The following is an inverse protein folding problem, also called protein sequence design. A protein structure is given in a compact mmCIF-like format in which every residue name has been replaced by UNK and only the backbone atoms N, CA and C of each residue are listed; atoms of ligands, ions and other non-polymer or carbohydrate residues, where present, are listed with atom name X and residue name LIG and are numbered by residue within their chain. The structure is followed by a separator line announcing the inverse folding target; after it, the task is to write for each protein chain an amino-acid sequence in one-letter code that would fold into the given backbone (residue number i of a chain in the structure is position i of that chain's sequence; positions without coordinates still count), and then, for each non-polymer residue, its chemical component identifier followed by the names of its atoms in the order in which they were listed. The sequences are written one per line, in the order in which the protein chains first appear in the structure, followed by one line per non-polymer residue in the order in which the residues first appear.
data_IF_862259179515
#
_entry.id   IF_862259179515
#
_cell.length_a   1.000
_cell.length_b   1.000
_cell.length_c   1.000
_cell.angle_alpha   90.00
_cell.angle_beta   90.00
_cell.angle_gamma   90.00
#
_symmetry.space_group_name_H-M   'P 1'
#
loop_
_entity.id
_entity.type
_entity.pdbx_description
1 polymer ?
#
# COMPACT_ATOMS: atom_id res chain seq x y z
N UNK A 1 8.83 6.59 -14.18
CA UNK A 1 8.53 5.86 -13.50
C UNK A 1 6.77 5.75 -13.51
N UNK A 2 6.31 5.23 -12.55
CA UNK A 2 4.76 4.33 -13.15
C UNK A 2 4.35 4.12 -11.70
N UNK A 3 3.17 4.65 -11.48
CA UNK A 3 1.82 4.45 -10.19
C UNK A 3 1.35 3.84 -11.02
N UNK A 4 0.64 2.62 -10.02
CA UNK A 4 -0.65 2.28 -10.31
C UNK A 4 -1.26 2.10 -9.48
N UNK A 5 -2.92 2.66 -10.20
CA UNK A 5 -4.05 2.54 -9.47
C UNK A 5 -4.65 1.52 -8.63
N UNK A 6 -5.07 1.02 -7.77
CA UNK A 6 -5.67 -0.09 -7.52
C UNK A 6 -6.57 -0.28 -6.84
N UNK A 7 -7.82 1.25 -6.89
CA UNK A 7 -8.70 1.15 -6.62
C UNK A 7 -9.57 1.66 -7.44
N UNK A 8 -10.86 1.96 -7.24
CA UNK A 8 -12.04 2.12 -8.19
C UNK A 8 -12.27 4.14 -8.29
N UNK A 9 -11.42 4.46 -6.99
CA UNK A 9 -11.42 6.53 -7.47
C UNK A 9 -10.25 6.66 -8.09
N UNK A 10 -9.24 5.96 -8.13
CA UNK A 10 -7.91 6.39 -7.89
C UNK A 10 -7.33 7.44 -7.19
N UNK A 11 -7.33 6.66 -5.64
CA UNK A 11 -6.83 7.01 -4.64
C UNK A 11 -5.98 6.62 -3.86
N UNK A 12 -5.44 5.29 -4.08
CA UNK A 12 -4.41 4.21 -3.74
C UNK A 12 -3.58 3.69 -4.78
N UNK A 13 -2.52 4.40 -4.41
CA UNK A 13 -1.81 3.79 -5.78
C UNK A 13 -0.45 2.88 -5.41
N UNK A 14 -0.14 2.02 -5.97
CA UNK A 14 0.86 0.82 -5.43
C UNK A 14 2.44 1.86 -6.81
N UNK A 15 3.51 1.61 -6.22
CA UNK A 15 4.88 1.41 -7.13
C UNK A 15 5.93 1.09 -6.79
N UNK A 16 7.10 1.03 -7.93
CA UNK A 16 8.54 0.69 -7.54
C UNK A 16 9.31 2.16 -6.46
N UNK A 17 10.00 2.06 -5.84
CA UNK A 17 11.06 3.34 -5.40
C UNK A 17 10.77 4.54 -5.94
N UNK A 18 10.60 5.40 -5.88
CA UNK A 18 10.62 6.83 -6.21
C UNK A 18 11.20 7.53 -5.97
N UNK A 19 12.12 8.64 -7.09
CA UNK A 19 13.26 9.01 -7.14
C UNK A 19 13.01 10.89 -7.38
N UNK A 20 11.59 11.20 -7.06
CA UNK A 20 11.85 12.28 -7.82
C UNK A 20 10.38 13.09 -7.07
N UNK A 21 9.97 14.35 -6.28
CA UNK A 21 8.44 14.60 -6.14
C UNK A 21 7.65 14.92 -6.93
N UNK A 22 7.97 14.80 -8.28
CA UNK A 22 6.97 15.54 -9.36
C UNK A 22 5.90 14.03 -9.69
N UNK A 23 6.81 12.99 -9.58
CA UNK A 23 5.52 11.91 -9.43
C UNK A 23 4.16 11.81 -8.53
N UNK A 24 4.96 12.85 -7.38
CA UNK A 24 3.35 12.78 -6.24
C UNK A 24 2.89 13.65 -6.86
N UNK A 25 3.31 15.31 -6.79
CA UNK A 25 2.38 16.10 -7.49
C UNK A 25 1.56 15.88 -8.90
N UNK A 26 1.95 15.23 -9.31
CA UNK A 26 1.50 15.05 -10.77
C UNK A 26 0.02 14.17 -10.53
N UNK A 27 0.19 13.12 -9.64
CA UNK A 27 -0.58 12.03 -9.12
C UNK A 27 -1.85 12.83 -7.74
N UNK A 28 -1.52 14.16 -7.46
CA UNK A 28 -2.22 14.35 -6.02
C UNK A 28 -1.51 13.66 -5.20
N UNK A 29 -0.80 13.33 -5.03
CA UNK A 29 -0.20 12.24 -3.22
C UNK A 29 0.30 13.16 -2.51
N UNK A 30 -0.73 12.68 -1.48
CA UNK A 30 -0.62 13.67 -0.08
C UNK A 30 0.41 12.75 1.14
N UNK A 31 -0.15 11.53 0.82
CA UNK A 31 0.45 10.20 1.63
C UNK A 31 1.01 9.01 1.48
N UNK A 32 2.09 9.31 1.71
CA UNK A 32 3.24 8.08 0.97
C UNK A 32 4.23 6.86 2.48
N UNK A 33 3.62 5.73 2.34
CA UNK A 33 3.90 4.42 2.79
C UNK A 33 5.18 3.93 2.16
N UNK A 34 5.95 4.17 3.22
CA UNK A 34 7.38 3.78 2.30
C UNK A 34 8.29 2.34 3.23
N UNK A 35 7.97 1.23 2.35
CA UNK A 35 8.36 -0.23 2.96
C UNK A 35 9.56 -0.74 2.55
N UNK A 36 10.35 0.48 2.06
CA UNK A 36 11.82 -0.33 1.33
C UNK A 36 12.79 0.60 2.56
N UNK A 37 14.32 -0.06 2.69
CA UNK A 37 15.08 0.41 3.59
C UNK A 37 15.40 1.65 3.24
N UNK A 38 15.50 2.56 4.06
CA UNK A 38 16.25 3.66 3.62
C UNK A 38 15.27 4.89 3.16
N UNK A 39 15.20 5.82 4.16
CA UNK A 39 14.23 6.88 3.69
C UNK A 39 14.66 7.62 2.33
N UNK A 40 13.64 8.05 1.88
CA UNK A 40 12.94 8.23 0.80
C UNK A 40 13.28 10.06 1.12
N UNK A 41 14.22 10.58 -0.17
CA UNK A 41 14.70 11.90 -0.42
C UNK A 41 14.11 13.12 -0.95
N UNK A 42 12.95 12.42 -1.86
CA UNK A 42 12.55 13.42 -2.35
C UNK A 42 10.47 13.39 -2.25
N UNK A 43 10.25 13.39 -0.83
CA UNK A 43 9.15 13.65 -0.43
C UNK A 43 9.11 15.53 0.05
N UNK A 44 8.28 15.79 -0.46
CA UNK A 44 7.61 17.36 -0.14
C UNK A 44 7.90 17.57 1.06
N UNK A 45 8.78 18.84 1.74
CA UNK A 45 8.66 19.19 3.14
C UNK A 45 7.57 20.20 3.94
N UNK A 46 7.25 20.79 2.70
CA UNK A 46 6.54 21.85 2.90
C UNK A 46 5.68 21.59 4.13
N UNK A 47 4.94 22.67 5.20
CA UNK A 47 3.97 22.34 6.04
C UNK A 47 2.70 21.59 5.53
N UNK A 48 2.25 21.09 6.73
CA UNK A 48 1.13 20.03 6.28
C UNK A 48 0.77 19.63 4.73
N UNK A 49 2.00 19.17 3.80
CA UNK A 49 1.89 18.75 2.58
C UNK A 49 1.92 17.88 2.71
N UNK A 50 2.81 16.76 2.94
CA UNK A 50 2.59 14.93 2.85
C UNK A 50 3.26 14.28 4.23
N UNK A 51 2.14 13.69 4.29
CA UNK A 51 1.82 12.44 5.21
C UNK A 51 3.02 11.37 5.25
N UNK A 52 4.39 11.34 5.92
CA UNK A 52 5.12 10.20 5.14
C UNK A 52 5.20 9.14 6.14
N UNK A 53 4.93 7.55 6.07
CA UNK A 53 5.16 6.55 6.86
C UNK A 53 6.22 5.88 6.57
N UNK A 54 7.32 5.54 7.28
CA UNK A 54 8.11 4.91 7.21
C UNK A 54 8.60 3.81 8.01
N UNK A 55 7.96 2.58 7.79
CA UNK A 55 7.93 0.98 8.11
C UNK A 55 8.37 0.35 6.78
N UNK A 56 10.20 0.07 7.27
CA UNK A 56 10.55 -1.11 6.22
C UNK A 56 10.01 -2.40 6.59
N UNK A 57 9.58 -3.03 5.67
CA UNK A 57 9.85 -4.52 5.96
C UNK A 57 10.37 -5.33 4.83
N UNK A 58 10.21 -7.33 5.39
CA UNK A 58 11.15 -7.66 4.43
C UNK A 58 10.24 -8.44 3.58
N UNK A 59 10.60 -8.83 2.26
CA UNK A 59 9.87 -8.95 1.20
C UNK A 59 10.07 -10.67 1.63
N UNK A 60 9.96 -11.54 2.41
CA UNK A 60 9.78 -12.85 3.03
C UNK A 60 8.32 -13.52 2.91
N UNK A 61 8.36 -14.74 2.26
CA UNK A 61 7.20 -15.50 1.86
C UNK A 61 6.79 -16.62 3.31
N UNK A 62 8.15 -16.29 4.48
CA UNK A 62 7.99 -17.61 5.08
C UNK A 62 7.59 -16.55 6.76
N UNK A 63 8.10 -15.26 6.98
CA UNK A 63 7.98 -14.60 8.01
C UNK A 63 6.83 -12.88 7.57
N UNK A 64 5.80 -12.93 8.01
CA UNK A 64 5.08 -11.93 8.28
C UNK A 64 5.61 -10.67 8.85
N UNK A 65 5.26 -9.00 8.10
CA UNK A 65 5.92 -8.11 9.34
C UNK A 65 4.87 -8.15 10.12
N UNK A 66 5.25 -7.27 11.08
CA UNK A 66 4.50 -6.80 12.63
C UNK A 66 3.03 -6.32 11.93
N UNK A 67 2.62 -7.55 12.14
CA UNK A 67 1.04 -7.27 11.81
C UNK A 67 0.03 -5.99 12.29
N UNK A 68 0.55 -6.00 13.31
CA UNK A 68 -0.39 -4.96 14.42
C UNK A 68 0.28 -3.82 13.99
N UNK A 69 1.06 -3.38 13.45
CA UNK A 69 1.28 -1.99 12.60
C UNK A 69 0.94 -2.15 11.92
N UNK A 70 1.04 -2.80 10.73
CA UNK A 70 0.61 -3.36 9.30
C UNK A 70 -0.51 -2.82 9.30
N UNK A 71 -1.63 -3.72 10.03
CA UNK A 71 -2.94 -3.18 10.01
C UNK A 71 -3.55 -2.06 10.69
N UNK A 72 -2.32 -1.05 11.40
CA UNK A 72 -2.93 0.01 12.00
C UNK A 72 -2.63 1.16 10.59
N UNK A 73 -2.15 1.09 10.16
CA UNK A 73 -1.04 1.95 8.69
C UNK A 73 -2.63 1.17 7.60
N UNK A 74 -2.80 0.59 7.72
CA UNK A 74 -3.65 0.24 6.42
C UNK A 74 -5.03 1.23 7.15
N UNK A 75 -5.42 0.56 8.46
CA UNK A 75 -6.65 1.86 8.55
C UNK A 75 -6.38 3.35 8.63
N UNK A 76 -4.98 3.39 8.90
CA UNK A 76 -4.93 5.02 8.49
C UNK A 76 -5.30 5.16 7.02
N UNK A 77 -5.01 4.46 6.53
CA UNK A 77 -4.64 4.77 4.87
C UNK A 77 -6.33 4.84 4.30
N UNK A 78 -6.99 4.16 4.56
CA UNK A 78 -7.90 3.27 4.31
C UNK A 78 -9.24 4.87 5.19
N UNK A 79 -8.95 5.50 6.45
CA UNK A 79 -9.42 6.68 6.67
C UNK A 79 -9.27 8.10 6.16
N UNK A 80 -7.63 8.09 5.34
CA UNK A 80 -7.20 9.16 4.83
C UNK A 80 -7.81 8.84 3.55
N UNK A 81 -8.49 7.82 2.49
CA UNK A 81 -9.03 7.89 1.47
C UNK A 81 -9.91 8.10 1.58
N UNK A 82 -10.77 7.95 2.27
CA UNK A 82 -12.47 7.99 2.94
C UNK A 82 -12.66 9.49 2.92
N UNK A 83 -11.55 10.44 3.29
CA UNK A 83 -11.42 11.90 3.61
C UNK A 83 -10.87 12.76 2.22
N UNK A 84 -10.91 11.66 1.16
CA UNK A 84 -10.47 12.23 0.05
C UNK A 84 -9.18 12.21 -0.59
N UNK A 85 -8.48 11.74 0.46
CA UNK A 85 -6.60 11.60 0.41
C UNK A 85 -6.17 10.47 -0.79
N UNK A 86 -4.97 10.79 -1.09
CA UNK A 86 -4.19 9.92 -2.19
C UNK A 86 -3.35 9.00 -1.71
N UNK A 87 -2.96 8.37 -1.17
CA UNK A 87 -1.60 7.21 -0.46
C UNK A 87 -1.02 6.37 -1.95
N UNK A 88 -0.02 6.75 -1.29
CA UNK A 88 1.03 5.69 -2.37
C UNK A 88 1.70 4.80 -1.25
N UNK A 89 1.49 3.14 -1.37
CA UNK A 89 1.96 2.33 -0.71
C UNK A 89 3.41 2.29 -1.76
N UNK A 90 4.92 2.30 -1.92
CA UNK A 90 5.58 1.83 -2.49
C UNK A 90 7.06 0.81 -1.74
N UNK A 91 7.72 0.10 -2.46
CA UNK A 91 8.43 -0.54 -2.00
C UNK A 91 9.75 -0.48 -3.44
N UNK A 92 10.59 -1.56 -3.44
CA UNK A 92 11.69 -1.29 -4.01
C UNK A 92 11.02 -1.59 -5.71
N UNK A 93 11.07 -2.62 -6.34
CA UNK A 93 10.19 -3.39 -6.89
C UNK A 93 8.84 -2.67 -7.50
N UNK A 94 8.00 -2.76 -5.96
CA UNK A 94 6.52 -2.44 -6.28
C UNK A 94 5.69 -3.67 -6.79
N UNK A 95 6.16 -5.06 -6.45
CA UNK A 95 5.42 -6.12 -6.91
C UNK A 95 5.09 -6.77 -5.36
N UNK A 96 5.64 -6.84 -4.38
CA UNK A 96 5.19 -8.16 -2.74
C UNK A 96 5.21 -6.78 -1.51
N UNK A 97 5.82 -6.03 -1.71
CA UNK A 97 5.43 -5.06 0.24
C UNK A 97 4.71 -4.43 -0.15
N UNK A 98 4.79 -3.41 -1.16
CA UNK A 98 3.70 -1.63 -1.54
C UNK A 98 2.19 -2.94 -1.86
N UNK A 99 1.84 -3.80 -2.61
CA UNK A 99 0.88 -4.56 -2.79
C UNK A 99 0.29 -5.11 -1.65
N UNK A 100 1.26 -5.61 -0.51
CA UNK A 100 0.74 -6.75 0.87
C UNK A 100 -0.28 -5.35 1.72
N UNK A 101 0.59 -4.14 1.85
CA UNK A 101 0.18 -2.66 2.63
C UNK A 101 -1.33 -2.44 1.55
N UNK A 102 -1.27 -2.27 0.33
CA UNK A 102 -2.15 -1.54 -0.39
C UNK A 102 -3.48 -2.57 -0.24
N UNK A 103 -2.94 -4.24 -0.19
CA UNK A 103 -4.19 -4.88 0.19
C UNK A 103 -4.81 -4.87 1.44
N UNK A 104 -4.09 -4.64 2.42
CA UNK A 104 -4.70 -4.45 3.50
C UNK A 104 -5.70 -2.81 3.66
N UNK A 105 -4.90 -2.19 2.97
CA UNK A 105 -6.04 -1.02 2.83
C UNK A 105 -7.36 -0.95 2.31
N UNK A 106 -7.22 -1.87 1.38
CA UNK A 106 -8.86 -2.46 0.31
C UNK A 106 -9.46 -3.23 0.85
N UNK A 107 -8.93 -3.62 1.92
CA UNK A 107 -9.59 -5.15 2.87
C UNK A 107 -10.19 -3.86 3.83
N UNK A 108 -9.80 -3.25 4.32
CA UNK A 108 -10.44 -2.24 5.36
C UNK A 108 -11.40 -1.19 4.37
N UNK A 109 -11.09 -0.93 3.35
CA UNK A 109 -12.24 0.08 2.57
C UNK A 109 -13.62 -0.92 2.32
N UNK A 110 -13.46 -2.21 2.64
CA UNK A 110 -14.58 -3.64 2.34
C UNK A 110 -14.45 -4.18 1.31
N UNK A 111 -13.16 -4.50 1.04
CA UNK A 111 -13.21 -5.68 0.15
C UNK A 111 -12.87 -7.15 0.55
N UNK A 112 -13.17 -7.85 -0.14
CA UNK A 112 -12.89 -9.54 0.68
C UNK A 112 -11.42 -9.50 0.38
N UNK A 113 -10.82 -10.20 1.40
CA UNK A 113 -8.83 -10.15 1.27
C UNK A 113 -8.81 -11.39 -0.03
N UNK A 114 -9.91 -12.28 -0.85
CA UNK A 114 -9.23 -12.49 -2.22
C UNK A 114 -9.88 -11.91 -3.05
N UNK A 115 -10.85 -10.62 -3.32
CA UNK A 115 -11.04 -9.85 -4.31
C UNK A 115 -9.52 -8.97 -4.35
N UNK A 116 -9.47 -8.50 -2.97
CA UNK A 116 -7.99 -7.49 -3.42
C UNK A 116 -7.38 -8.49 -3.94
N UNK A 117 -6.85 -9.31 -3.20
CA UNK A 117 -5.64 -9.86 -3.87
C UNK A 117 -6.24 -10.13 -6.01
N UNK A 118 -7.21 -10.08 -6.33
CA UNK A 118 -7.34 -10.36 -7.74
C UNK A 118 -7.30 -9.11 -8.30
N UNK A 119 -7.96 -7.91 -7.58
CA UNK A 119 -7.70 -6.36 -7.62
C UNK A 119 -6.24 -5.93 -8.01
N UNK A 120 -5.35 -6.15 -6.72
CA UNK A 120 -4.00 -5.86 -6.70
C UNK A 120 -2.83 -6.85 -8.58
N UNK A 121 -3.73 -7.99 -8.85
CA UNK A 121 -2.67 -8.68 -9.60
C UNK A 121 -3.48 -8.24 -10.84
N UNK A 122 -4.53 -7.88 -11.07
CA UNK A 122 -5.11 -7.24 -12.38
C UNK A 122 -4.76 -5.63 -12.63
N UNK A 123 -3.76 -5.37 -11.84
CA UNK A 123 -3.76 -3.61 -11.90
C UNK A 123 -2.50 -3.67 -11.92
N UNK A 124 -1.63 -4.65 -11.04
CA UNK A 124 -0.03 -4.86 -11.45
C UNK A 124 0.21 -5.99 -11.62
N UNK A 125 0.41 -6.25 -13.44
CA UNK A 125 0.81 -7.73 -13.15
C UNK A 125 2.11 -8.19 -12.84
N UNK A 126 1.87 -9.60 -12.05
CA UNK A 126 2.86 -10.05 -11.13
C UNK A 126 2.96 -9.57 -9.92
N UNK A 127 2.14 -8.79 -9.29
CA UNK A 127 1.89 -8.54 -7.85
C UNK A 127 1.52 -9.78 -7.27
N UNK A 128 2.57 -9.75 -5.85
CA UNK A 128 1.99 -10.82 -5.02
C UNK A 128 2.64 -11.94 -5.34
N UNK A 129 4.00 -12.02 -5.73
CA UNK A 129 4.34 -13.58 -6.64
C UNK A 129 4.82 -14.07 -4.79
N UNK A 130 4.95 -13.16 -3.77
CA UNK A 130 4.79 -13.99 -2.67
C UNK A 130 4.33 -14.18 -1.94
N UNK A 131 4.03 -15.61 -1.87
CA UNK A 131 2.74 -16.11 -1.60
C UNK A 131 2.53 -16.63 -0.01
N UNK A 132 3.54 -15.88 0.68
CA UNK A 132 2.92 -16.14 2.57
C UNK A 132 1.97 -14.68 2.49
N UNK A 133 2.56 -13.85 1.42
CA UNK A 133 1.76 -12.21 1.52
C UNK A 133 0.26 -12.68 0.71
N UNK A 134 0.25 -12.87 -0.13
CA UNK A 134 -1.04 -13.38 -0.89
C UNK A 134 -1.99 -14.08 -0.48
N UNK A 135 -1.62 -15.15 0.60
CA UNK A 135 -2.01 -16.10 1.35
C UNK A 135 -2.97 -15.59 2.93
N UNK A 136 -1.52 -14.20 2.98
CA UNK A 136 -2.41 -13.57 4.66
C UNK A 136 -3.39 -12.71 3.88
N UNK A 137 -3.51 -12.20 2.85
CA UNK A 137 -4.76 -11.09 2.44
C UNK A 137 -5.96 -12.57 2.56
N UNK A 138 -5.95 -13.02 1.16
CA UNK A 138 -6.50 -14.17 1.35
C UNK A 138 -7.59 -14.79 2.35
N UNK A 139 -6.86 -14.87 3.39
CA UNK A 139 -7.01 -15.26 4.55
C UNK A 139 -8.37 -14.39 5.19
N UNK A 140 -8.18 -13.24 5.19
CA UNK A 140 -9.14 -11.79 5.65
C UNK A 140 -10.40 -11.62 5.40
N UNK A 141 -11.65 -11.60 6.33
CA UNK A 141 -12.92 -11.56 6.06
C UNK A 141 -13.06 -10.39 5.22
N UNK A 142 -14.12 -9.88 4.17
CA UNK A 142 -14.82 -8.82 4.33
C UNK A 142 -15.06 -8.46 4.95
N UNK A 143 -14.81 -6.92 5.08
CA UNK A 143 -15.57 -5.50 5.73
C UNK A 143 -14.08 -5.60 6.63
N UNK A 144 -13.15 -5.29 6.56
CA UNK A 144 -11.66 -5.36 7.29
C UNK A 144 -11.67 -5.64 8.42
N UNK A 145 -12.13 -6.92 8.62
CA UNK A 145 -12.21 -7.42 10.31
C UNK A 145 -11.45 -8.68 9.88
N UNK A 146 -10.46 -9.08 11.20
CA UNK A 146 -9.48 -9.96 10.90
C UNK A 146 -10.45 -10.89 11.76
N UNK A 147 -10.61 -12.63 11.04
CA UNK A 147 -11.24 -13.30 12.08
C UNK A 147 -10.81 -13.02 13.33
N UNK A 148 -11.94 -13.73 14.44
CA UNK A 148 -11.78 -13.77 15.80
C UNK A 148 -10.81 -14.46 16.34
#
# INVERSE_FOLDING_TARGET
MELFPVDDDGRLFISPAIDNSDVLERFGIDTVIDLEGGLDNCIPTATNRCLYIYFPIDDDNECLPNMIKARAIARLGASLIAEGHRVLSHCGMGFNRSAFIAGLILIEMGMSGPDAVARLRARRPGALFNDGFAACLEAILASGRAPV
#
